data_IF_816244070539
#
_entry.id   IF_816244070539
#
_cell.length_a   1.000
_cell.length_b   1.000
_cell.length_c   1.000
_cell.angle_alpha   90.00
_cell.angle_beta   90.00
_cell.angle_gamma   90.00
#
_symmetry.space_group_name_H-M   'P 1'
#
loop_
_entity.id
_entity.type
_entity.pdbx_description
1 polymer ?
#
# COMPACT_ATOMS: atom_id res chain seq x y z
N UNK A 1 -3.16 -8.15 19.84
CA UNK A 1 -2.55 -7.11 19.05
C UNK A 1 -2.43 -6.17 20.34
N UNK A 2 -0.95 -6.20 20.97
CA UNK A 2 -0.85 -4.52 22.01
C UNK A 2 -0.44 -3.60 21.30
N UNK A 3 -0.36 -2.39 22.34
CA UNK A 3 -0.65 -1.01 21.81
C UNK A 3 0.77 -0.62 20.98
N UNK A 4 1.93 -1.42 21.31
CA UNK A 4 3.22 -1.22 20.71
C UNK A 4 3.63 -1.59 19.31
N UNK A 5 3.22 -2.86 18.83
CA UNK A 5 3.04 -3.56 17.83
C UNK A 5 1.76 -3.02 16.85
N UNK A 6 0.80 -2.25 17.46
CA UNK A 6 0.12 -1.26 16.29
C UNK A 6 0.83 -0.11 15.94
N UNK A 7 1.24 0.76 16.89
CA UNK A 7 2.56 2.07 16.58
C UNK A 7 3.39 1.56 15.80
N UNK A 8 4.31 0.33 16.04
CA UNK A 8 5.08 0.22 14.81
C UNK A 8 4.72 0.13 13.64
N UNK A 9 3.80 -0.91 13.44
CA UNK A 9 2.81 -1.64 12.50
C UNK A 9 2.49 -0.42 11.49
N UNK A 10 1.83 0.90 12.17
CA UNK A 10 1.34 2.20 11.93
C UNK A 10 2.58 3.17 11.31
N UNK A 11 3.77 3.02 11.88
CA UNK A 11 4.78 3.61 11.48
C UNK A 11 5.80 3.32 10.14
N UNK A 12 5.40 2.06 10.18
CA UNK A 12 6.04 1.00 8.77
C UNK A 12 5.14 1.12 8.40
N UNK A 13 3.63 0.66 7.75
CA UNK A 13 3.15 1.20 6.92
C UNK A 13 3.11 2.72 6.43
N UNK A 14 3.01 3.52 7.13
CA UNK A 14 2.68 4.86 6.94
C UNK A 14 3.99 5.47 5.99
N UNK A 15 5.34 5.59 6.38
CA UNK A 15 6.34 5.68 5.76
C UNK A 15 6.47 4.74 4.80
N UNK A 16 6.36 3.57 4.77
CA UNK A 16 6.70 2.97 3.24
C UNK A 16 5.87 3.25 2.51
N UNK A 17 4.32 4.10 2.31
CA UNK A 17 3.76 4.19 1.63
C UNK A 17 3.61 5.70 1.50
N UNK A 18 4.20 5.90 1.95
CA UNK A 18 4.82 7.51 1.68
C UNK A 18 6.22 7.61 1.14
N UNK A 19 7.08 7.50 1.12
CA UNK A 19 8.29 7.11 0.52
C UNK A 19 7.60 6.86 -0.99
N UNK A 20 6.77 5.23 -1.48
CA UNK A 20 6.24 4.81 -2.44
C UNK A 20 5.37 5.74 -3.10
N UNK A 21 5.08 6.53 -2.77
CA UNK A 21 4.27 7.94 -3.07
C UNK A 21 4.56 8.91 -3.48
N UNK A 22 5.99 9.19 -2.69
CA UNK A 22 6.91 10.08 -3.08
C UNK A 22 7.62 9.63 -4.42
N UNK A 23 8.26 8.38 -4.58
CA UNK A 23 8.62 7.72 -5.46
C UNK A 23 7.75 7.61 -6.86
N UNK A 24 6.77 7.47 -6.80
CA UNK A 24 6.22 7.30 -7.51
C UNK A 24 5.48 8.81 -8.57
N UNK A 25 5.41 9.91 -7.24
CA UNK A 25 5.28 11.45 -8.12
C UNK A 25 6.35 11.72 -9.14
N UNK A 26 7.71 11.41 -8.51
CA UNK A 26 8.70 12.02 -9.03
C UNK A 26 9.93 11.09 -9.92
N UNK A 27 8.83 9.76 -10.10
CA UNK A 27 9.42 8.69 -10.84
C UNK A 27 10.83 8.40 -10.71
N UNK A 28 11.39 8.17 -9.29
CA UNK A 28 12.58 7.60 -8.92
C UNK A 28 12.76 6.03 -9.12
N UNK A 29 13.94 5.67 -8.81
CA UNK A 29 13.88 4.14 -8.51
C UNK A 29 12.95 3.10 -8.92
N UNK A 30 12.94 2.76 -9.96
CA UNK A 30 11.85 1.46 -10.24
C UNK A 30 10.80 1.88 -10.51
N UNK A 31 10.25 3.13 -10.22
CA UNK A 31 8.71 3.62 -10.78
C UNK A 31 8.70 4.15 -11.48
N UNK A 32 7.82 4.04 -12.70
CA UNK A 32 6.70 5.03 -13.48
C UNK A 32 6.59 6.09 -12.95
N UNK A 33 6.29 7.41 -13.67
CA UNK A 33 5.84 8.37 -12.95
C UNK A 33 4.34 8.76 -13.40
N UNK A 34 3.62 8.80 -11.94
CA UNK A 34 1.91 8.58 -12.02
C UNK A 34 1.16 8.99 -11.03
N UNK A 35 0.85 10.58 -11.11
CA UNK A 35 0.54 11.48 -10.78
C UNK A 35 -0.72 11.29 -9.66
N UNK A 36 -2.12 9.90 -10.35
CA UNK A 36 -2.89 9.48 -9.72
C UNK A 36 -2.63 8.45 -8.57
N UNK A 37 -1.84 7.42 -9.64
CA UNK A 37 -1.38 6.61 -8.27
C UNK A 37 -0.60 7.10 -7.16
N UNK A 38 -0.01 7.82 -7.46
CA UNK A 38 0.81 8.81 -6.29
C UNK A 38 0.02 9.28 -5.07
N UNK A 39 -0.80 9.99 -5.85
CA UNK A 39 -1.79 10.85 -4.59
C UNK A 39 -2.71 9.41 -4.12
N UNK A 40 -2.82 8.32 -4.54
CA UNK A 40 -3.65 7.14 -4.37
C UNK A 40 -2.78 6.75 -3.14
N UNK A 41 -1.54 6.08 -2.98
CA UNK A 41 -0.35 5.63 -1.87
C UNK A 41 -0.13 6.81 -0.80
N UNK A 42 -0.13 8.33 -1.48
CA UNK A 42 -0.27 9.30 -0.34
C UNK A 42 -1.00 9.34 0.34
N UNK A 43 -2.74 9.05 0.06
CA UNK A 43 -3.54 8.67 0.80
C UNK A 43 -3.88 7.93 1.66
N UNK A 44 -3.84 6.80 1.38
CA UNK A 44 -3.14 5.04 2.21
C UNK A 44 -1.91 5.70 3.07
N UNK A 45 -1.05 6.37 2.52
CA UNK A 45 0.06 6.38 3.87
C UNK A 45 -0.71 7.52 4.82
N UNK A 46 -1.47 8.38 4.54
CA UNK A 46 -2.23 9.20 5.69
C UNK A 46 -3.28 8.67 6.47
N UNK A 47 -3.53 7.50 6.25
CA UNK A 47 -4.42 6.77 6.80
C UNK A 47 -3.77 6.26 8.22
N UNK A 48 -2.56 5.80 7.83
CA UNK A 48 -1.77 5.04 9.04
C UNK A 48 -1.10 6.19 9.48
N UNK A 49 -0.61 6.95 9.00
CA UNK A 49 -0.21 8.25 10.24
C UNK A 49 -0.78 9.05 10.59
N UNK A 50 -2.37 9.18 10.01
CA UNK A 50 -3.27 9.54 11.41
C UNK A 50 -3.56 9.07 12.13
N UNK A 51 -3.29 7.58 12.38
CA UNK A 51 -3.71 6.72 13.20
C UNK A 51 -2.51 6.49 14.32
N UNK A 52 -1.45 7.14 14.48
CA UNK A 52 -0.56 7.67 15.31
C UNK A 52 -0.96 8.38 16.14
N UNK A 53 -1.66 9.52 15.58
CA UNK A 53 -2.03 11.04 16.06
C UNK A 53 -2.90 10.92 17.24
N UNK A 54 -3.52 9.52 16.95
CA UNK A 54 -4.65 8.86 17.33
C UNK A 54 -4.24 8.64 19.02
N UNK A 55 -4.97 9.14 20.44
CA UNK A 55 -5.07 8.78 22.06
C UNK A 55 -4.13 7.58 21.80
N UNK A 56 -3.06 7.73 22.46
CA UNK A 56 -2.78 6.24 22.64
C UNK A 56 -3.37 5.06 23.43
N UNK A 57 -4.34 5.59 24.52
CA UNK A 57 -4.78 4.47 25.24
C UNK A 57 -6.02 4.14 24.80
N UNK A 58 -6.91 4.89 23.42
CA UNK A 58 -7.37 4.37 22.30
C UNK A 58 -7.33 3.43 21.47
N UNK A 59 -6.83 2.32 21.97
CA UNK A 59 -6.51 1.10 21.10
C UNK A 59 -7.25 0.48 20.51
N UNK A 60 -8.36 0.63 20.00
CA UNK A 60 -9.27 0.04 19.13
C UNK A 60 -9.61 1.21 18.40
N UNK A 61 -9.32 2.76 18.10
CA UNK A 61 -9.08 3.33 17.28
C UNK A 61 -7.77 3.31 16.32
N UNK A 62 -6.78 3.28 17.09
CA UNK A 62 -5.68 3.04 16.54
C UNK A 62 -5.75 1.19 15.58
N UNK A 63 -5.89 0.74 16.39
CA UNK A 63 -6.43 -0.73 15.47
C UNK A 63 -7.42 0.05 14.19
N UNK A 64 -8.22 0.72 14.27
CA UNK A 64 -9.23 0.82 13.02
C UNK A 64 -8.60 1.59 12.18
N UNK A 65 -7.40 2.35 12.37
CA UNK A 65 -6.57 3.14 11.14
C UNK A 65 -5.88 2.03 10.39
N UNK A 66 -5.18 1.08 11.39
CA UNK A 66 -4.20 0.09 10.48
C UNK A 66 -5.30 -0.91 10.14
N UNK A 67 -6.44 -1.11 10.13
CA UNK A 67 -6.83 -2.39 9.69
C UNK A 67 -7.56 -1.35 8.06
N UNK A 68 -7.89 -0.44 8.28
CA UNK A 68 -8.68 0.61 7.35
C UNK A 68 -7.70 0.33 6.44
N UNK A 69 -6.48 0.95 6.76
CA UNK A 69 -5.20 1.19 5.57
C UNK A 69 -4.41 -0.04 5.03
N UNK A 70 -4.70 -1.21 5.30
CA UNK A 70 -4.23 -2.03 5.33
C UNK A 70 -5.28 -2.92 4.19
N UNK A 71 -6.64 -2.66 4.30
CA UNK A 71 -7.20 -3.19 3.66
C UNK A 71 -7.51 -2.42 1.96
N UNK A 72 -6.81 -1.20 2.39
CA UNK A 72 -6.92 -0.08 1.30
C UNK A 72 -5.27 -0.49 0.31
N UNK A 73 -4.22 -0.88 1.21
CA UNK A 73 -3.53 -0.97 0.44
C UNK A 73 -3.46 -2.81 -0.29
N UNK A 74 -4.01 -3.64 0.52
CA UNK A 74 -4.79 -4.89 -0.27
C UNK A 74 -5.60 -4.40 -1.68
N UNK A 75 -6.34 -3.80 -1.58
CA UNK A 75 -7.48 -3.31 -3.33
C UNK A 75 -6.05 -2.25 -3.99
N UNK A 76 -4.83 -1.98 -3.55
CA UNK A 76 -3.66 -0.98 -4.26
C UNK A 76 -3.01 -2.05 -4.80
N UNK A 77 -2.97 -3.42 -4.02
CA UNK A 77 -2.18 -4.57 -4.83
C UNK A 77 -2.74 -5.35 -5.96
N UNK A 78 -4.44 -5.09 -5.81
CA UNK A 78 -4.77 -5.73 -6.97
C UNK A 78 -5.42 -4.63 -8.05
N UNK A 79 -5.59 -3.73 -7.66
CA UNK A 79 -5.64 -2.89 -9.01
C UNK A 79 -3.96 -2.21 -9.46
N UNK A 80 -3.20 -2.98 -9.45
CA UNK A 80 -1.65 -2.86 -9.61
C UNK A 80 -1.56 -4.34 -10.41
N UNK A 81 -2.00 -5.93 -10.10
CA UNK A 81 -1.70 -7.15 -10.61
C UNK A 81 -3.05 -6.59 -12.06
N UNK A 82 -3.85 -6.13 -11.89
CA UNK A 82 -4.84 -5.84 -13.08
C UNK A 82 -4.12 -5.18 -14.36
N UNK A 83 -3.72 -4.00 -13.83
CA UNK A 83 -2.73 -3.37 -14.66
C UNK A 83 -1.73 -3.83 -15.46
N UNK A 84 -1.06 -4.75 -15.01
CA UNK A 84 -0.03 -5.27 -14.56
C UNK A 84 -0.36 -7.10 -15.79
N UNK A 85 -1.61 -7.56 -15.86
CA UNK A 85 -2.29 -8.31 -16.72
C UNK A 85 -2.70 -7.24 -17.59
N UNK A 86 -3.05 -6.50 -17.62
CA UNK A 86 -3.71 -5.94 -19.05
C UNK A 86 -2.57 -5.31 -19.38
N UNK A 87 -1.49 -5.04 -19.27
CA UNK A 87 -0.49 -4.62 -19.99
C UNK A 87 0.30 -6.10 -20.76
N UNK A 88 0.30 -7.15 -20.42
CA UNK A 88 0.59 -8.31 -20.55
C UNK A 88 -0.30 -8.88 -22.00
N UNK A 89 -1.56 -8.98 -22.10
CA UNK A 89 -2.30 -9.28 -22.67
C UNK A 89 -2.40 -8.73 -24.00
N UNK A 90 -1.89 -7.03 -24.10
CA UNK A 90 -2.13 -6.34 -24.89
C UNK A 90 -0.49 -6.37 -25.29
N UNK A 91 0.41 -7.02 -24.93
CA UNK A 91 1.64 -7.39 -25.26
C UNK A 91 1.77 -8.82 -26.15
N UNK A 92 0.64 -9.40 -26.01
CA UNK A 92 0.66 -10.63 -26.71
C UNK A 92 -0.17 -9.95 -28.04
N UNK A 93 -0.91 -9.18 -27.85
CA UNK A 93 -1.61 -8.55 -28.87
C UNK A 93 -0.80 -7.94 -30.21
N UNK A 94 0.02 -7.36 -29.46
CA UNK A 94 0.71 -6.46 -30.62
C UNK A 94 2.24 -6.88 -30.80
N UNK A 95 2.46 -8.65 -30.40
CA UNK A 95 3.50 -9.80 -30.33
C UNK A 95 5.04 -8.31 -29.57
N UNK A 96 4.24 -7.67 -28.83
CA UNK A 96 5.34 -6.52 -28.22
C UNK A 96 5.58 -6.86 -26.28
N UNK A 97 6.59 -7.09 -26.29
CA UNK A 97 6.64 -7.14 -24.58
C UNK A 97 6.54 -5.67 -23.89
N UNK A 98 5.79 -5.28 -23.05
CA UNK A 98 5.36 -4.05 -22.72
C UNK A 98 5.58 -4.34 -21.30
N UNK A 99 6.20 -5.39 -20.77
CA UNK A 99 6.45 -4.83 -19.13
C UNK A 99 7.92 -4.73 -19.44
N UNK A 100 7.67 -3.84 -17.83
CA UNK A 100 8.98 -3.27 -17.59
C UNK A 100 9.18 -3.20 -15.73
N UNK A 101 10.37 -3.14 -15.47
CA UNK A 101 10.42 -3.15 -14.07
C UNK A 101 9.70 -1.82 -13.46
N UNK A 102 9.81 -0.62 -13.71
CA UNK A 102 9.32 0.54 -13.55
C UNK A 102 8.00 0.40 -13.35
N UNK A 103 7.41 -0.38 -14.51
CA UNK A 103 5.78 -0.30 -14.50
C UNK A 103 5.40 -1.22 -13.78
N UNK A 104 6.07 -2.11 -13.22
CA UNK A 104 5.56 -3.36 -12.33
C UNK A 104 5.56 -2.76 -10.98
N UNK A 105 6.31 -1.76 -10.36
CA UNK A 105 6.54 -1.20 -9.41
C UNK A 105 6.32 -2.01 -8.19
N UNK A 106 7.52 -3.05 -8.01
CA UNK A 106 7.04 -4.71 -7.37
C UNK A 106 7.01 -4.67 -5.90
N UNK A 107 7.82 -3.00 -5.51
CA UNK A 107 7.43 -2.56 -3.66
C UNK A 107 6.56 -2.59 -3.43
N UNK A 108 5.27 -1.85 -4.52
CA UNK A 108 3.86 -1.55 -3.99
C UNK A 108 3.40 -3.08 -4.17
N UNK A 109 3.67 -4.39 -4.91
CA UNK A 109 3.25 -5.40 -5.09
C UNK A 109 3.66 -6.30 -3.34
N UNK A 110 4.52 -6.35 -3.23
CA UNK A 110 5.30 -6.50 -2.29
C UNK A 110 4.42 -6.00 -0.98
N UNK A 111 4.71 -4.77 -0.56
CA UNK A 111 3.95 -3.89 0.28
C UNK A 111 2.25 -4.20 0.70
N UNK A 112 1.97 -4.47 -0.15
CA UNK A 112 0.21 -4.58 -0.61
C UNK A 112 -0.20 -6.38 0.22
N UNK A 113 0.96 -7.36 -0.59
CA UNK A 113 1.07 -8.51 0.41
C UNK A 113 1.38 -8.42 1.87
N UNK A 114 2.16 -7.54 2.08
CA UNK A 114 2.36 -7.53 3.84
C UNK A 114 1.48 -6.88 4.38
N UNK A 115 0.88 -6.01 3.68
CA UNK A 115 -0.62 -5.64 4.34
C UNK A 115 -1.67 -6.48 4.10
N UNK A 116 -1.67 -7.55 3.30
CA UNK A 116 -2.85 -8.65 3.69
C UNK A 116 -2.47 -9.19 5.36
N UNK A 117 -1.78 -10.10 5.39
CA UNK A 117 -1.04 -10.62 6.92
C UNK A 117 -1.88 -9.57 8.08
N UNK A 118 -1.16 -8.39 7.91
CA UNK A 118 -1.50 -7.22 8.65
C UNK A 118 -2.97 -6.69 8.85
N UNK A 119 -3.64 -6.88 7.74
CA UNK A 119 -5.10 -6.57 7.88
C UNK A 119 -5.60 -8.07 9.13
N UNK A 120 -5.69 -9.64 8.27
CA UNK A 120 -6.06 -10.57 8.81
C UNK A 120 -5.22 -11.00 10.23
N UNK A 121 -4.08 -10.01 11.09
CA UNK A 121 -4.06 -9.86 11.94
C UNK A 121 -4.62 -8.48 13.21
N UNK A 122 -5.33 -7.71 12.55
CA UNK A 122 -5.57 -6.31 12.87
C UNK A 122 -7.06 -7.03 13.06
N UNK A 123 -7.93 -7.53 12.38
CA UNK A 123 -9.28 -8.04 12.38
C UNK A 123 -9.74 -8.59 13.27
N UNK A 124 -8.71 -9.83 13.62
CA UNK A 124 -9.21 -10.82 14.66
C UNK A 124 -8.99 -9.73 16.40
N UNK A 125 -8.83 -8.51 16.35
CA UNK A 125 -8.94 -7.49 17.02
C UNK A 125 -10.81 -7.03 17.36
N UNK A 126 -11.30 -7.08 16.72
CA UNK A 126 -12.65 -6.51 16.42
C UNK A 126 -13.91 -7.85 16.41
N UNK A 127 -13.44 -9.31 15.84
CA UNK A 127 -13.67 -10.25 16.10
C UNK A 127 -14.08 -10.85 17.39
#
# INVERSE_FOLDING_TARGET
MNNSRINVLLWLMGTLYFLLGLNTLLGFFLAEKDLMFAIMLMVNAAIYLFGLLENPENLNRRAAHLLVGSFFSFLILFFKIFILIGLWLSGIVENMCMLSIPVTNILVIFSGIVASFIYAATRKLFD
#
